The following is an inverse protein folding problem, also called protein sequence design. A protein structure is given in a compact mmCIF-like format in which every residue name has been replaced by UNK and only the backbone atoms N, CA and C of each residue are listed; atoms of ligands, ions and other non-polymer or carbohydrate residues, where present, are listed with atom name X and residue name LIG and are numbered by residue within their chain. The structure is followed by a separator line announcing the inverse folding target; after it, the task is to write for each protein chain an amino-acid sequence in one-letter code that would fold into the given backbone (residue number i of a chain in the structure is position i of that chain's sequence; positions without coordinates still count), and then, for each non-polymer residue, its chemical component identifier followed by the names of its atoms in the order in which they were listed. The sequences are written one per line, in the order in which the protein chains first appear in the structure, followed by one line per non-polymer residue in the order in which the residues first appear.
data_IF_259143925379
#
_entry.id   IF_259143925379
#
_cell.length_a   1.000
_cell.length_b   1.000
_cell.length_c   1.000
_cell.angle_alpha   90.00
_cell.angle_beta   90.00
_cell.angle_gamma   90.00
#
_symmetry.space_group_name_H-M   'P 1'
#
loop_
_entity.id
_entity.type
_entity.pdbx_description
1 polymer ?
#
# COMPACT_ATOMS: atom_id res chain seq x y z
N UNK A 1 7.91 19.74 19.50
CA UNK A 1 8.25 17.81 19.77
C UNK A 1 7.68 17.49 19.20
N UNK A 2 6.08 16.80 18.56
CA UNK A 2 5.16 16.32 17.83
C UNK A 2 5.38 16.50 16.58
N UNK A 3 5.49 18.19 16.01
CA UNK A 3 5.69 18.20 14.51
C UNK A 3 6.91 17.48 14.27
N UNK A 4 7.97 17.62 14.88
CA UNK A 4 9.38 17.23 14.46
C UNK A 4 9.19 15.58 14.52
N UNK A 5 8.69 14.92 15.62
CA UNK A 5 8.48 13.58 15.56
C UNK A 5 7.48 13.31 14.40
N UNK A 6 6.52 13.86 13.49
CA UNK A 6 5.61 13.51 12.71
C UNK A 6 6.58 13.45 11.18
N UNK A 7 7.40 14.84 11.19
CA UNK A 7 8.09 15.15 10.06
C UNK A 7 9.04 13.57 9.99
N UNK A 8 9.93 13.40 11.23
CA UNK A 8 11.00 12.72 10.96
C UNK A 8 10.03 11.16 10.61
N UNK A 9 9.39 10.38 11.07
CA UNK A 9 8.10 9.64 10.86
C UNK A 9 8.14 9.79 9.21
N UNK A 10 7.21 10.70 9.20
CA UNK A 10 6.82 10.79 7.78
C UNK A 10 8.08 10.74 6.66
N UNK A 11 8.62 11.12 6.88
CA UNK A 11 10.43 11.16 6.08
C UNK A 11 11.06 10.10 5.28
N UNK A 12 11.06 9.38 6.77
CA UNK A 12 11.76 7.95 7.08
C UNK A 12 10.56 6.93 6.39
N UNK A 13 9.35 7.00 6.57
CA UNK A 13 8.16 6.09 5.73
C UNK A 13 7.95 6.10 4.42
N UNK A 14 8.73 7.49 3.97
CA UNK A 14 8.31 7.63 2.32
C UNK A 14 9.71 7.35 1.73
N UNK A 15 11.11 7.46 2.24
CA UNK A 15 12.65 6.61 1.97
C UNK A 15 12.22 5.37 1.74
N UNK A 16 11.77 4.67 3.06
CA UNK A 16 11.14 3.16 3.24
C UNK A 16 10.65 2.88 1.87
N UNK A 17 9.50 3.61 1.67
CA UNK A 17 9.19 2.82 0.59
C UNK A 17 9.53 2.99 -0.75
N UNK A 18 10.04 4.17 -0.90
CA UNK A 18 11.01 4.68 -1.99
C UNK A 18 12.17 3.47 -2.29
N UNK A 19 12.72 2.70 -0.74
CA UNK A 19 13.87 1.86 -0.80
C UNK A 19 13.04 0.62 -1.58
N UNK A 20 12.35 0.09 -1.14
CA UNK A 20 10.96 -1.03 -1.34
C UNK A 20 10.61 -0.84 -2.96
N UNK A 21 10.48 0.29 -3.62
CA UNK A 21 10.43 0.75 -5.07
C UNK A 21 11.41 0.44 -5.68
N UNK A 22 13.01 0.91 -5.37
CA UNK A 22 14.07 0.51 -5.89
C UNK A 22 14.12 -0.93 -5.65
N UNK A 23 14.06 -1.71 -4.51
CA UNK A 23 14.19 -2.79 -4.61
C UNK A 23 13.42 -3.83 -6.11
N UNK A 24 12.34 -3.55 -6.01
CA UNK A 24 11.35 -3.95 -6.61
C UNK A 24 11.73 -3.97 -8.36
N UNK A 25 12.16 -2.71 -8.63
CA UNK A 25 12.97 -2.68 -10.23
C UNK A 25 13.95 -3.84 -10.27
N UNK A 26 15.15 -3.68 -8.94
CA UNK A 26 16.06 -4.69 -9.08
C UNK A 26 15.72 -5.86 -9.10
N UNK A 27 14.60 -6.60 -8.20
CA UNK A 27 14.01 -7.84 -8.69
C UNK A 27 13.69 -8.38 -9.63
N UNK A 28 13.09 -7.24 -10.57
CA UNK A 28 12.71 -7.93 -12.10
C UNK A 28 14.00 -7.65 -13.34
N UNK A 29 14.81 -7.10 -12.72
CA UNK A 29 16.00 -6.98 -13.40
C UNK A 29 16.44 -8.20 -13.87
N UNK A 30 17.29 -8.77 -14.94
CA UNK A 30 18.00 -9.90 -15.23
C UNK A 30 18.68 -10.40 -14.06
N UNK A 31 18.43 -11.86 -13.52
CA UNK A 31 19.51 -12.19 -12.19
C UNK A 31 18.91 -11.57 -11.15
N UNK A 32 17.64 -11.33 -11.17
CA UNK A 32 17.02 -10.65 -9.97
C UNK A 32 16.35 -11.78 -9.64
N UNK A 33 15.52 -11.13 -8.14
CA UNK A 33 14.36 -12.48 -7.55
C UNK A 33 13.51 -13.30 -8.29
N UNK A 34 12.90 -12.34 -9.39
CA UNK A 34 11.92 -12.44 -10.39
C UNK A 34 12.63 -13.93 -11.62
N UNK A 35 13.72 -14.20 -11.54
CA UNK A 35 14.08 -15.08 -12.35
C UNK A 35 14.58 -16.18 -11.49
N UNK A 36 15.06 -15.93 -10.62
CA UNK A 36 16.56 -16.77 -10.01
C UNK A 36 15.33 -17.20 -8.66
N UNK A 37 14.39 -16.67 -8.18
CA UNK A 37 13.04 -17.48 -6.97
C UNK A 37 14.18 -18.09 -6.15
N UNK A 38 15.31 -17.22 -5.52
CA UNK A 38 15.99 -17.15 -4.38
C UNK A 38 16.17 -16.75 -3.43
N UNK A 39 15.16 -16.89 -2.43
CA UNK A 39 14.70 -15.91 -1.32
C UNK A 39 15.34 -17.11 -0.33
N UNK A 40 15.91 -16.42 0.92
CA UNK A 40 16.04 -17.26 1.70
C UNK A 40 15.22 -17.44 3.22
N UNK A 41 14.59 -16.50 3.73
CA UNK A 41 12.93 -17.05 4.44
C UNK A 41 11.83 -17.13 3.67
N UNK A 42 11.53 -15.44 2.88
CA UNK A 42 10.10 -15.62 2.18
C UNK A 42 10.32 -13.79 1.73
N UNK A 43 9.64 -14.08 0.34
CA UNK A 43 9.66 -13.67 -0.81
C UNK A 43 9.28 -11.87 -0.39
N UNK A 44 9.88 -10.81 -0.90
CA UNK A 44 9.37 -9.02 -0.50
C UNK A 44 9.50 -8.68 0.61
N UNK A 45 10.58 -9.48 1.88
CA UNK A 45 11.12 -9.21 3.03
C UNK A 45 10.72 -7.82 3.20
N UNK A 46 11.52 -6.97 3.01
CA UNK A 46 11.83 -5.46 2.72
C UNK A 46 10.03 -4.51 3.11
N UNK A 47 9.41 -4.99 2.23
CA UNK A 47 7.99 -4.46 2.11
C UNK A 47 7.03 -5.06 3.20
N UNK A 48 7.53 -6.40 3.50
CA UNK A 48 6.26 -7.02 4.64
C UNK A 48 6.60 -6.33 5.78
N UNK A 49 8.19 -6.25 6.15
CA UNK A 49 8.11 -5.50 7.34
C UNK A 49 7.44 -4.08 7.30
N UNK A 50 8.14 -3.34 6.12
CA UNK A 50 7.91 -1.69 6.43
C UNK A 50 6.52 -1.55 6.36
N UNK A 51 5.42 -2.51 5.83
CA UNK A 51 4.10 -2.55 5.89
C UNK A 51 3.53 -2.66 7.17
N UNK A 52 4.29 -4.20 8.20
CA UNK A 52 3.93 -3.94 9.28
C UNK A 52 4.09 -3.17 10.20
N UNK A 53 5.15 -2.63 9.98
CA UNK A 53 5.99 -1.50 10.91
C UNK A 53 4.95 -0.28 10.76
N UNK A 54 4.67 0.06 9.77
CA UNK A 54 3.72 1.44 9.61
C UNK A 54 2.43 1.07 9.75
N UNK A 55 1.89 0.07 9.64
CA UNK A 55 0.51 -0.48 10.12
C UNK A 55 0.59 -0.21 11.48
N UNK A 56 1.24 -0.34 12.38
CA UNK A 56 1.63 -0.24 13.81
C UNK A 56 1.35 1.03 14.28
N UNK A 57 2.71 1.61 13.84
CA UNK A 57 2.49 2.99 13.95
C UNK A 57 1.50 3.80 13.68
N UNK A 58 0.60 3.50 12.28
CA UNK A 58 -0.74 4.76 11.98
C UNK A 58 -1.96 4.14 12.74
N UNK A 59 -1.94 3.10 13.44
CA UNK A 59 -2.89 2.06 14.29
C UNK A 59 -3.18 3.26 15.46
N UNK A 60 -1.40 2.65 16.01
CA UNK A 60 -0.99 3.83 17.72
C UNK A 60 -1.76 5.51 17.63
N UNK A 61 -1.07 5.92 15.94
CA UNK A 61 -1.56 7.20 15.97
C UNK A 61 -3.04 7.76 16.65
N UNK A 62 -3.70 6.43 15.74
CA UNK A 62 -5.16 6.60 15.12
C UNK A 62 -5.80 6.37 16.71
N UNK A 63 -5.32 5.63 17.56
CA UNK A 63 -6.11 5.14 19.07
C UNK A 63 -5.34 6.63 20.30
N UNK A 64 -4.39 7.15 19.66
CA UNK A 64 -4.05 7.72 20.72
C UNK A 64 -4.52 9.35 20.51
N UNK A 65 -5.40 9.77 19.48
CA UNK A 65 -5.70 10.56 18.91
C UNK A 65 -4.87 11.50 18.09
N UNK A 66 -3.19 10.93 17.89
CA UNK A 66 -2.52 12.07 17.40
C UNK A 66 -2.35 12.08 15.92
N UNK A 67 -3.36 11.50 15.36
CA UNK A 67 -3.65 12.09 13.96
C UNK A 67 -5.05 11.35 13.73
N UNK A 68 -6.05 12.76 13.69
CA UNK A 68 -7.37 12.46 13.41
C UNK A 68 -7.76 11.18 12.01
N UNK A 69 -8.21 10.26 12.80
CA UNK A 69 -8.26 8.81 11.47
C UNK A 69 -9.37 8.13 11.66
N UNK A 70 -10.25 7.98 10.96
CA UNK A 70 -11.30 6.50 11.53
C UNK A 70 -10.91 5.55 11.34
N UNK A 71 -10.96 4.75 12.78
CA UNK A 71 -9.90 3.78 13.04
C UNK A 71 -10.62 2.73 11.96
N UNK A 72 -11.78 2.41 11.52
CA UNK A 72 -12.90 1.67 10.74
C UNK A 72 -12.24 1.35 9.82
N UNK A 73 -11.36 2.74 8.58
CA UNK A 73 -11.21 2.62 7.56
C UNK A 73 -9.62 2.40 7.67
N UNK A 74 -9.09 2.86 8.60
CA UNK A 74 -7.39 2.46 8.82
C UNK A 74 -7.62 0.97 8.98
N UNK A 75 -8.42 -0.11 9.65
CA UNK A 75 -8.46 -1.40 9.78
C UNK A 75 -8.62 -2.04 8.62
N UNK A 76 -9.46 -1.58 7.63
CA UNK A 76 -9.81 -2.47 6.55
C UNK A 76 -8.54 -2.29 5.98
N UNK A 77 -8.30 -1.22 5.50
CA UNK A 77 -6.65 -1.23 4.89
C UNK A 77 -5.98 -1.49 5.14
N UNK A 78 -5.47 -1.77 6.20
CA UNK A 78 -4.21 -2.30 6.74
C UNK A 78 -4.51 -4.08 6.76
N UNK A 79 -5.30 -4.39 7.39
CA UNK A 79 -6.09 -6.33 6.73
C UNK A 79 -5.76 -6.40 5.64
N UNK A 80 -6.62 -5.52 4.21
CA UNK A 80 -5.93 -5.75 3.56
C UNK A 80 -4.87 -6.24 2.89
N UNK A 81 -4.11 -5.70 3.55
CA UNK A 81 -1.92 -5.57 2.74
C UNK A 81 -1.70 -6.63 3.72
N UNK A 82 -1.90 -6.74 4.88
CA UNK A 82 -1.72 -7.77 5.97
C UNK A 82 -2.04 -9.20 5.39
N UNK A 83 -3.54 -9.19 4.39
CA UNK A 83 -3.42 -10.79 4.10
C UNK A 83 -2.20 -10.76 2.81
N UNK A 84 -2.29 -9.70 1.90
CA UNK A 84 -1.07 -10.30 0.65
C UNK A 84 0.52 -10.11 1.96
N UNK A 85 0.78 -9.39 2.31
CA UNK A 85 2.10 -9.12 2.86
C UNK A 85 2.36 -10.60 4.16
N UNK A 86 2.02 -10.37 5.03
CA UNK A 86 2.00 -11.50 6.13
C UNK A 86 1.17 -12.80 5.41
N UNK A 87 -0.20 -13.37 4.99
CA UNK A 87 -0.75 -14.17 4.50
C UNK A 87 -0.60 -14.93 3.52
N UNK A 88 0.50 -14.40 2.28
CA UNK A 88 0.66 -14.71 1.57
C UNK A 88 2.46 -14.64 1.58
N UNK A 89 2.99 -13.55 1.15
CA UNK A 89 4.65 -13.68 1.20
C UNK A 89 5.10 -14.28 2.30
N UNK A 90 4.62 -14.11 3.65
CA UNK A 90 5.38 -14.63 4.98
C UNK A 90 4.79 -16.06 4.91
N UNK A 91 3.43 -16.52 4.63
CA UNK A 91 3.23 -17.70 5.19
C UNK A 91 2.90 -18.79 3.94
N UNK A 92 3.11 -18.06 2.91
CA UNK A 92 2.57 -19.57 1.65
C UNK A 92 4.23 -18.38 1.04
N UNK A 93 5.09 -18.79 1.18
CA UNK A 93 5.77 -18.23 0.06
C UNK A 93 6.75 -18.54 -1.05
N UNK A 94 6.43 -20.00 -1.26
CA UNK A 94 6.03 -20.77 -1.99
C UNK A 94 5.01 -20.53 -3.28
N UNK A 95 4.05 -19.51 -2.76
CA UNK A 95 3.14 -19.42 -3.87
C UNK A 95 3.43 -18.88 -5.26
N UNK A 96 2.93 -19.26 -6.54
CA UNK A 96 3.11 -18.49 -7.50
C UNK A 96 2.36 -17.11 -7.57
N UNK A 97 1.33 -16.75 -6.66
CA UNK A 97 1.30 -15.27 -6.37
C UNK A 97 2.27 -13.99 -6.46
N UNK A 98 3.70 -14.57 -5.61
CA UNK A 98 4.57 -13.82 -5.20
C UNK A 98 5.56 -13.80 -6.00
N UNK A 99 5.50 -14.66 -7.32
CA UNK A 99 6.42 -14.59 -8.20
C UNK A 99 5.90 -14.13 -10.00
N UNK A 100 4.64 -13.29 -9.59
CA UNK A 100 3.84 -13.23 -10.54
C UNK A 100 4.14 -11.56 -10.86
N UNK A 101 4.98 -11.74 -12.15
CA UNK A 101 5.07 -9.87 -12.56
C UNK A 101 3.94 -9.04 -12.84
N UNK A 102 2.41 -9.44 -13.23
CA UNK A 102 1.49 -8.91 -13.65
C UNK A 102 0.63 -8.61 -12.16
N UNK A 103 1.44 -9.37 -11.12
CA UNK A 103 0.22 -9.20 -10.17
C UNK A 103 1.39 -8.63 -8.94
N UNK A 104 2.48 -9.32 -8.10
CA UNK A 104 3.13 -8.93 -7.41
C UNK A 104 4.11 -7.59 -7.96
N UNK A 105 4.43 -7.62 -8.73
CA UNK A 105 5.50 -6.00 -9.19
C UNK A 105 4.15 -4.94 -9.31
N UNK A 106 3.11 -5.27 -10.04
CA UNK A 106 2.28 -4.14 -10.33
C UNK A 106 1.88 -3.56 -9.02
N UNK A 107 1.72 -4.99 -7.72
CA UNK A 107 1.07 -4.28 -6.65
C UNK A 107 1.91 -3.45 -6.07
N UNK A 108 3.11 -4.04 -5.98
CA UNK A 108 4.36 -3.42 -5.17
C UNK A 108 4.41 -2.04 -5.79
N UNK A 109 4.92 -1.64 -6.78
CA UNK A 109 4.57 -0.67 -7.63
C UNK A 109 3.72 0.46 -7.32
N UNK A 110 2.64 0.01 -7.62
CA UNK A 110 1.40 0.41 -7.21
C UNK A 110 0.96 1.35 -5.72
N UNK A 111 1.67 0.46 -4.34
CA UNK A 111 1.59 0.62 -3.03
C UNK A 111 2.73 1.46 -2.86
N UNK A 112 3.97 1.51 -3.63
CA UNK A 112 5.26 1.94 -3.08
C UNK A 112 5.31 3.38 -3.83
N UNK A 113 4.45 3.74 -4.78
CA UNK A 113 4.68 5.21 -5.33
C UNK A 113 3.48 5.80 -4.44
N UNK A 114 2.30 5.02 -4.37
CA UNK A 114 0.92 6.02 -3.49
C UNK A 114 1.62 6.05 -1.82
N UNK A 115 2.39 5.31 -1.41
CA UNK A 115 2.93 5.26 0.05
C UNK A 115 3.87 6.26 -0.06
N UNK A 116 4.77 7.21 -1.24
CA UNK A 116 5.99 7.84 -0.96
C UNK A 116 5.45 9.01 -1.07
N UNK A 117 4.21 8.99 -2.29
CA UNK A 117 3.15 10.59 -1.99
C UNK A 117 2.61 10.77 -1.07
N UNK A 118 1.92 9.77 -0.76
CA UNK A 118 1.42 9.78 0.58
C UNK A 118 1.86 11.00 2.03
N UNK A 119 3.29 9.79 1.95
CA UNK A 119 4.13 10.34 3.60
C UNK A 119 4.72 11.79 2.84
N UNK A 120 4.91 11.83 1.95
CA UNK A 120 5.90 13.33 1.48
C UNK A 120 4.73 14.32 1.30
N UNK A 121 3.55 14.37 0.81
CA UNK A 121 2.73 15.20 1.71
C UNK A 121 1.93 15.70 2.80
N UNK A 122 2.51 14.48 4.01
CA UNK A 122 2.05 14.64 4.98
C UNK A 122 3.53 15.11 5.62
N UNK A 123 4.66 14.90 5.01
CA UNK A 123 5.65 15.11 5.56
C UNK A 123 5.69 17.45 5.31
N UNK A 124 5.54 17.52 3.95
CA UNK A 124 5.28 18.59 3.40
C UNK A 124 4.49 19.38 4.26
N UNK A 125 3.00 18.98 4.54
CA UNK A 125 1.89 19.74 5.52
C UNK A 125 2.85 19.82 6.70
N UNK A 126 3.01 18.76 7.29
CA UNK A 126 4.06 19.35 8.54
C UNK A 126 4.95 20.56 8.62
N UNK A 127 5.39 21.04 7.55
CA UNK A 127 6.39 22.08 7.38
C UNK A 127 5.36 23.34 7.29
N UNK A 128 4.22 23.29 6.66
CA UNK A 128 3.39 24.24 6.42
C UNK A 128 2.76 24.84 5.21
N UNK A 129 3.55 24.78 4.42
CA UNK A 129 3.57 25.03 2.82
C UNK A 129 3.84 23.58 2.16
N UNK A 130 2.64 22.98 1.76
CA UNK A 130 2.73 21.52 0.23
C UNK A 130 2.75 22.13 -0.86
N UNK A 131 3.83 21.70 -1.76
CA UNK A 131 4.23 22.49 -2.78
C UNK A 131 2.99 21.58 -3.75
N UNK A 132 2.20 22.60 -4.90
CA UNK A 132 1.03 22.27 -5.87
C UNK A 132 1.14 21.34 -6.41
N UNK A 133 2.23 21.06 -7.25
CA UNK A 133 2.58 19.95 -7.42
C UNK A 133 2.40 18.28 -6.89
N UNK A 134 2.74 18.70 -5.90
CA UNK A 134 2.35 17.30 -4.74
C UNK A 134 0.99 16.98 -4.62
N UNK A 135 0.25 18.14 -4.26
CA UNK A 135 -1.23 18.06 -3.96
C UNK A 135 -1.68 17.68 -4.90
N UNK A 136 -1.08 18.09 -6.14
CA UNK A 136 -2.10 17.75 -7.94
C UNK A 136 -1.75 15.93 -7.64
N UNK A 137 -0.23 15.78 -7.72
CA UNK A 137 -0.21 14.50 -7.53
C UNK A 137 -0.65 13.32 -6.77
N UNK A 138 -0.94 13.64 -5.60
CA UNK A 138 -1.18 13.26 -4.64
C UNK A 138 -3.22 12.53 -4.94
N UNK A 139 -3.63 13.79 -5.40
CA UNK A 139 -5.11 13.84 -5.74
C UNK A 139 -5.35 13.27 -7.39
N UNK A 140 -4.34 12.78 -8.82
CA UNK A 140 -4.42 12.36 -9.53
C UNK A 140 -3.69 11.12 -9.57
N UNK A 141 -2.66 11.01 -8.98
CA UNK A 141 -2.17 9.67 -9.22
C UNK A 141 -3.25 8.05 -8.38
N UNK A 142 -3.84 8.88 -7.37
CA UNK A 142 -5.18 7.42 -7.45
C UNK A 142 -6.11 6.80 -8.49
N UNK A 143 -6.09 7.58 -9.66
CA UNK A 143 -7.19 7.04 -10.56
C UNK A 143 -6.36 6.31 -11.10
N UNK A 144 -4.95 6.32 -11.23
CA UNK A 144 -3.78 5.21 -11.93
C UNK A 144 -4.16 3.81 -11.10
N UNK A 145 -3.65 3.62 -9.96
CA UNK A 145 -2.89 3.47 -8.87
C UNK A 145 -3.96 2.89 -8.38
N UNK A 146 -5.33 3.19 -7.71
CA UNK A 146 -5.70 2.19 -7.24
C UNK A 146 -6.60 1.31 -8.16
N UNK A 147 -6.69 1.66 -9.13
CA UNK A 147 -7.41 0.27 -10.28
C UNK A 147 -6.10 -0.79 -10.39
N UNK A 148 -5.08 -0.31 -10.50
CA UNK A 148 -3.62 -1.29 -10.50
C UNK A 148 -3.46 -1.99 -9.35
N UNK A 149 -3.84 -1.28 -8.23
CA UNK A 149 -3.89 -2.23 -7.04
C UNK A 149 -4.97 -3.58 -7.16
N UNK A 150 -5.88 -2.79 -7.27
CA UNK A 150 -7.70 -3.97 -7.16
C UNK A 150 -7.61 -4.77 -8.19
N UNK A 151 -6.71 -4.63 -9.58
CA UNK A 151 -6.75 -5.66 -10.00
C UNK A 151 -5.22 -6.60 -10.20
N UNK A 152 -4.37 -6.48 -9.61
CA UNK A 152 -3.14 -7.01 -8.72
C UNK A 152 -3.62 -8.11 -7.35
N UNK A 153 -3.99 -7.23 -6.44
CA UNK A 153 -4.34 -8.04 -5.04
C UNK A 153 -5.15 -8.90 -5.32
N UNK A 154 -6.38 -8.93 -5.88
CA UNK A 154 -7.07 -10.09 -6.38
C UNK A 154 -6.19 -11.37 -7.08
N UNK A 155 -5.51 -10.51 -8.04
CA UNK A 155 -5.08 -11.77 -8.96
C UNK A 155 -3.72 -12.51 -8.21
N UNK A 156 -2.63 -11.61 -7.46
CA UNK A 156 -1.79 -12.53 -6.62
C UNK A 156 -2.83 -13.37 -5.68
N UNK A 157 -3.72 -13.11 -4.86
CA UNK A 157 -4.52 -14.07 -4.23
C UNK A 157 -4.98 -15.29 -4.99
N UNK A 158 -5.63 -15.07 -6.34
CA UNK A 158 -6.16 -16.42 -6.73
C UNK A 158 -4.87 -17.00 -7.38
N UNK A 159 -3.57 -17.14 -7.42
CA UNK A 159 -2.61 -17.95 -8.01
C UNK A 159 -2.00 -18.39 -6.66
N UNK A 160 -2.48 -17.35 -4.91
CA UNK A 160 -2.30 -18.15 -4.10
C UNK A 160 -3.13 -19.25 -3.75
N UNK A 161 -4.58 -19.27 -4.15
CA UNK A 161 -5.36 -20.23 -3.81
C UNK A 161 -5.23 -21.66 -4.21
N UNK A 162 -4.37 -21.71 -5.13
CA UNK A 162 -4.28 -23.38 -5.03
C UNK A 162 -2.73 -23.91 -4.49
N UNK A 163 -2.41 -23.20 -3.41
CA UNK A 163 -1.30 -23.27 -2.38
C UNK A 163 -1.31 -24.27 -1.28
N UNK A 164 -3.29 -23.45 -0.61
CA UNK A 164 -3.55 -23.92 0.44
C UNK A 164 -4.88 -24.54 0.33
N UNK A 165 -5.17 -25.04 1.50
CA UNK A 165 -6.57 -26.06 1.77
C UNK A 165 -7.24 -25.87 3.03
N UNK A 166 -8.49 -26.10 2.83
CA UNK A 166 -9.15 -25.93 4.56
C UNK A 166 -9.57 -24.85 4.52
N UNK A 167 -9.20 -24.50 6.27
CA UNK A 167 -9.75 -23.09 6.70
C UNK A 167 -9.21 -21.79 5.82
N UNK A 168 -7.62 -22.36 6.06
CA UNK A 168 -7.12 -20.60 5.13
C UNK A 168 -7.38 -20.57 3.59
N UNK A 169 -7.69 -21.48 2.96
CA UNK A 169 -8.22 -21.18 1.24
C UNK A 169 -9.40 -20.03 1.27
N UNK A 170 -10.48 -20.86 2.45
CA UNK A 170 -11.94 -20.18 2.81
C UNK A 170 -11.44 -18.22 3.35
N UNK A 171 -10.94 -18.33 4.39
CA UNK A 171 -10.25 -17.17 4.59
C UNK A 171 -9.27 -16.18 3.32
N UNK A 172 -8.77 -16.63 2.55
CA UNK A 172 -7.99 -16.13 1.49
C UNK A 172 -9.81 -15.75 0.62
N UNK A 173 -10.26 -16.71 0.14
CA UNK A 173 -11.00 -16.15 -0.61
C UNK A 173 -12.27 -15.22 -0.35
N UNK A 174 -12.73 -15.57 0.93
CA UNK A 174 -13.67 -14.38 1.75
C UNK A 174 -12.87 -12.96 1.84
N UNK A 175 -12.21 -12.88 2.21
CA UNK A 175 -10.97 -11.88 1.70
C UNK A 175 -10.84 -11.15 0.75
N UNK A 176 -10.97 -11.57 -0.49
CA UNK A 176 -11.28 -10.83 -1.83
C UNK A 176 -12.36 -11.11 -2.01
N UNK A 177 -13.40 -11.32 -1.54
CA UNK A 177 -14.66 -11.33 -2.10
C UNK A 177 -15.03 -9.89 -0.99
N UNK A 178 -14.98 -9.71 0.62
CA UNK A 178 -14.88 -8.97 1.13
C UNK A 178 -14.16 -7.30 0.26
N UNK A 179 -13.05 -7.77 -0.62
CA UNK A 179 -11.93 -6.44 -0.69
C UNK A 179 -13.00 -5.30 -1.85
N UNK A 180 -14.16 -5.96 -2.57
CA UNK A 180 -14.63 -5.42 -3.41
C UNK A 180 -15.23 -4.14 -2.68
N UNK A 181 -16.02 -3.93 -2.01
CA UNK A 181 -17.21 -3.55 -1.04
C UNK A 181 -16.16 -2.61 -0.63
N UNK A 182 -14.97 -2.72 0.26
CA UNK A 182 -14.59 -1.49 0.70
C UNK A 182 -13.55 -0.74 0.19
N UNK A 183 -12.87 -1.23 -1.59
CA UNK A 183 -12.45 -0.48 -2.44
C UNK A 183 -13.52 0.48 -3.11
N UNK A 184 -14.32 0.16 -3.57
CA UNK A 184 -15.58 1.17 -4.14
C UNK A 184 -15.77 1.96 -2.44
N UNK A 185 -15.80 1.93 -1.66
CA UNK A 185 -15.81 2.68 -0.54
C UNK A 185 -14.86 3.93 -0.41
N UNK A 186 -13.64 3.38 -0.62
CA UNK A 186 -12.39 4.03 -0.34
C UNK A 186 -11.91 5.33 -1.61
N UNK A 187 -12.44 4.47 -3.04
CA UNK A 187 -12.49 5.35 -4.17
C UNK A 187 -13.21 6.34 -3.93
N UNK A 188 -14.24 6.39 -4.20
CA UNK A 188 -15.78 7.42 -4.00
C UNK A 188 -15.08 8.28 -2.92
N UNK A 189 -14.93 8.28 -1.90
CA UNK A 189 -13.89 9.06 -1.19
C UNK A 189 -12.96 9.87 -1.35
N UNK A 190 -11.99 9.39 -2.61
CA UNK A 190 -10.81 9.91 -2.82
C UNK A 190 -11.46 10.87 -4.20
N UNK A 191 -12.32 10.56 -4.61
CA UNK A 191 -12.99 11.34 -5.90
C UNK A 191 -13.96 12.75 -5.08
N UNK A 192 -14.13 12.57 -4.15
CA UNK A 192 -14.92 13.37 -3.19
C UNK A 192 -13.84 14.65 -2.79
N UNK A 193 -12.99 13.69 -2.03
CA UNK A 193 -11.68 14.74 -1.82
C UNK A 193 -10.65 15.67 -2.98
N UNK A 194 -11.02 14.62 -4.00
CA UNK A 194 -9.85 15.32 -5.13
C UNK A 194 -11.19 16.58 -5.75
N UNK A 195 -12.26 16.82 -5.84
CA UNK A 195 -13.11 17.77 -6.05
C UNK A 195 -13.46 18.77 -5.13
N UNK A 196 -12.82 18.35 -3.59
CA UNK A 196 -12.89 19.33 -2.32
C UNK A 196 -11.42 20.26 -2.90
N UNK A 197 -10.54 19.47 -3.22
CA UNK A 197 -8.98 20.03 -2.69
C UNK A 197 -8.28 21.00 -4.36
N UNK A 198 -8.99 19.83 -5.47
CA UNK A 198 -8.51 21.00 -6.71
C UNK A 198 -9.73 20.94 -7.71
N UNK A 199 -11.02 20.87 -6.92
CA UNK A 199 -12.57 21.18 -7.62
C UNK A 199 -12.09 23.00 -8.30
N UNK A 200 -11.86 23.42 -9.25
CA UNK A 200 -12.03 24.51 -9.51
C UNK A 200 -12.58 25.67 -9.25
N UNK A 201 -11.68 26.82 -8.51
CA UNK A 201 -12.11 27.98 -7.87
C UNK A 201 -12.94 28.29 -8.98
N UNK A 202 -13.83 28.61 -8.89
CA UNK A 202 -15.12 29.44 -10.08
C UNK A 202 -14.28 30.53 -10.14
N UNK A 203 -13.30 31.14 -11.41
CA UNK A 203 -13.34 32.69 -11.69
C UNK A 203 -14.97 32.74 -11.70
N UNK A 204 -14.70 33.91 -10.51
CA UNK A 204 -15.66 34.96 -10.40
C UNK A 204 -14.97 36.21 -11.43
#
# INVERSE_FOLDING_TARGET
MLKLYLSAYNATSAIAWAAILGQTFLDVLPGGFYETHAYTDYPHKLLVQVQVVNAVFEITHALTGLVPSPLSSLLLQFFARLIITVGISWYVPESAGNFSLPGYVALSVAWSVTEVIRYSFYFAKQQGKVPETLQWLRYLAFIVLYPLGVISEPWVVHLTLDYVLGFYYWFLALGMFLYIPGFVKLYTYMLVQRRKNLGVKKTE
#
